data_IF_247601095250
#
_entry.id   IF_247601095250
#
_cell.length_a   1.000
_cell.length_b   1.000
_cell.length_c   1.000
_cell.angle_alpha   90.00
_cell.angle_beta   90.00
_cell.angle_gamma   90.00
#
_symmetry.space_group_name_H-M   'P 1'
#
loop_
_entity.id
_entity.type
_entity.pdbx_description
1 polymer ?
#
# COMPACT_ATOMS: atom_id res chain seq x y z
N UNK A 1 7.77 8.17 5.06
CA UNK A 1 6.74 7.20 4.04
C UNK A 1 7.66 6.69 2.89
N UNK A 2 7.72 5.25 2.68
CA UNK A 2 7.71 4.99 1.33
C UNK A 2 7.28 5.64 -0.05
N UNK A 3 7.83 5.70 -1.23
CA UNK A 3 7.45 6.01 -2.28
C UNK A 3 5.83 4.86 -2.86
N UNK A 4 5.89 3.62 -2.59
CA UNK A 4 5.08 2.97 -2.65
C UNK A 4 3.50 2.86 -1.89
N UNK A 5 4.01 3.12 -0.53
CA UNK A 5 2.49 3.80 0.76
C UNK A 5 2.49 4.96 -0.48
N UNK A 6 2.51 5.87 -1.02
CA UNK A 6 2.10 7.13 -1.15
C UNK A 6 1.65 6.99 -2.90
N UNK A 7 2.44 6.23 -3.58
CA UNK A 7 1.89 5.69 -5.23
C UNK A 7 0.20 4.82 -4.47
N UNK A 8 0.44 3.66 -3.60
CA UNK A 8 -0.93 3.14 -3.50
C UNK A 8 -2.05 3.52 -2.54
N UNK A 9 -1.69 4.69 -1.87
CA UNK A 9 -2.74 5.92 -1.03
C UNK A 9 -2.83 6.82 -2.40
N UNK A 10 -2.37 7.49 -3.41
CA UNK A 10 -2.97 7.65 -4.37
C UNK A 10 -4.19 7.38 -5.39
N UNK A 11 -3.11 6.22 -5.94
CA UNK A 11 -3.97 5.10 -6.39
C UNK A 11 -5.79 4.30 -5.83
N UNK A 12 -5.56 4.48 -4.25
CA UNK A 12 -6.86 4.24 -4.03
C UNK A 12 -7.83 5.07 -3.73
N UNK A 13 -7.42 6.51 -3.56
CA UNK A 13 -7.78 7.25 -3.48
C UNK A 13 -8.55 7.78 -4.77
N UNK A 14 -8.01 8.23 -6.03
CA UNK A 14 -8.52 7.61 -7.03
C UNK A 14 -9.62 6.69 -7.36
N UNK A 15 -9.24 5.25 -6.77
CA UNK A 15 -10.32 4.36 -7.66
C UNK A 15 -11.93 4.27 -6.64
N UNK A 16 -11.25 4.76 -5.28
CA UNK A 16 -12.56 4.74 -4.98
C UNK A 16 -13.35 5.70 -4.42
N UNK A 17 -12.63 7.38 -4.87
CA UNK A 17 -13.48 8.65 -4.69
C UNK A 17 -12.99 8.83 -3.17
N UNK A 18 -11.80 8.31 -2.30
CA UNK A 18 -11.55 9.05 -1.10
C UNK A 18 -10.90 9.78 -0.98
N UNK A 19 -10.93 11.00 -0.10
CA UNK A 19 -9.91 11.75 -0.13
C UNK A 19 -8.30 11.03 0.14
N UNK A 20 -7.62 12.19 0.56
CA UNK A 20 -6.03 11.85 0.25
C UNK A 20 -5.92 11.02 1.57
N UNK A 21 -6.66 11.84 2.55
CA UNK A 21 -6.23 11.42 3.87
C UNK A 21 -6.84 10.33 4.51
N UNK A 22 -8.33 10.06 3.70
CA UNK A 22 -9.03 8.85 4.40
C UNK A 22 -8.37 7.26 3.42
N UNK A 23 -7.33 7.52 2.23
CA UNK A 23 -6.91 6.90 1.52
C UNK A 23 -5.58 5.74 2.24
N UNK A 24 -4.66 7.16 2.67
CA UNK A 24 -3.70 6.73 3.75
C UNK A 24 -4.09 6.65 4.58
N UNK A 25 -5.16 6.82 5.59
CA UNK A 25 -5.79 6.13 6.79
C UNK A 25 -6.15 4.96 6.37
N UNK A 26 -7.15 4.65 5.50
CA UNK A 26 -7.20 3.02 5.27
C UNK A 26 -5.88 2.29 4.84
N UNK A 27 -5.26 2.81 4.34
CA UNK A 27 -3.70 2.15 3.89
C UNK A 27 -3.17 1.24 5.65
N UNK A 28 -2.95 2.46 6.37
CA UNK A 28 -2.37 2.91 7.91
C UNK A 28 -3.31 1.55 8.57
N UNK A 29 -4.47 1.09 8.07
CA UNK A 29 -5.48 0.53 9.36
C UNK A 29 -5.33 -0.99 8.93
N UNK A 30 -5.38 -1.09 6.88
CA UNK A 30 -4.83 -2.62 6.42
C UNK A 30 -3.75 -2.79 7.04
N UNK A 31 -2.62 -2.38 7.29
CA UNK A 31 -1.50 -2.63 7.74
C UNK A 31 -1.55 -3.30 8.98
N UNK A 32 -2.11 -1.97 9.85
CA UNK A 32 -2.24 -2.45 11.01
C UNK A 32 -2.79 -3.22 11.80
N UNK A 33 -4.06 -3.86 10.86
CA UNK A 33 -4.48 -5.29 11.08
C UNK A 33 -4.32 -6.29 10.59
N UNK A 34 -2.65 -6.77 10.22
CA UNK A 34 -1.77 -7.48 10.17
C UNK A 34 -0.60 -7.23 11.07
N UNK A 35 -0.83 -6.44 11.51
CA UNK A 35 0.73 -6.06 12.63
C UNK A 35 1.64 -5.70 12.02
N UNK A 36 2.00 -4.70 11.19
CA UNK A 36 2.80 -4.19 10.23
C UNK A 36 2.87 -2.78 10.76
N UNK A 37 3.93 -2.24 11.01
CA UNK A 37 3.85 -1.19 11.01
C UNK A 37 3.99 0.00 10.29
N UNK A 38 2.90 0.50 9.60
CA UNK A 38 2.86 1.54 8.38
C UNK A 38 4.25 2.42 8.21
N UNK A 39 4.91 2.62 9.53
CA UNK A 39 6.27 3.70 9.08
C UNK A 39 7.28 2.84 8.16
N UNK A 40 7.29 1.29 8.01
CA UNK A 40 8.53 0.94 8.02
C UNK A 40 7.92 -0.34 7.23
N UNK A 41 6.73 -0.52 6.51
CA UNK A 41 6.08 -1.39 5.89
C UNK A 41 6.41 -1.37 4.39
N UNK A 42 7.44 -2.51 3.84
CA UNK A 42 8.24 -2.32 2.55
C UNK A 42 6.86 -3.07 1.55
N UNK A 43 7.51 -3.14 0.34
CA UNK A 43 6.21 -3.48 -0.98
C UNK A 43 5.75 -4.44 -0.82
N UNK A 44 6.75 -5.64 -0.32
CA UNK A 44 5.88 -6.74 0.00
C UNK A 44 5.09 -6.72 1.09
N UNK A 45 4.57 -5.73 1.69
CA UNK A 45 3.86 -5.61 3.08
C UNK A 45 2.53 -4.78 2.77
N UNK A 46 3.09 -3.85 1.65
CA UNK A 46 2.04 -3.22 1.14
C UNK A 46 0.85 -4.54 0.18
N UNK A 47 1.45 -5.18 -0.44
CA UNK A 47 0.85 -6.12 -1.63
C UNK A 47 0.18 -6.94 -0.87
N UNK A 48 0.66 -7.45 0.61
CA UNK A 48 0.17 -8.35 1.75
C UNK A 48 -1.32 -7.99 1.81
N UNK A 49 -1.00 -6.42 2.11
CA UNK A 49 -2.56 -5.93 2.71
C UNK A 49 -3.48 -5.93 2.24
N UNK A 50 -3.61 -5.60 0.48
CA UNK A 50 -4.15 -5.33 0.10
C UNK A 50 -5.62 -6.16 0.36
N UNK A 51 -5.82 -7.67 0.67
CA UNK A 51 -6.87 -8.32 0.63
C UNK A 51 -8.28 -7.46 1.77
N UNK A 52 -7.12 -6.72 2.45
CA UNK A 52 -7.99 -5.90 4.03
C UNK A 52 -8.57 -5.08 3.37
N UNK A 53 -7.98 -4.49 2.66
CA UNK A 53 -8.59 -3.11 1.90
C UNK A 53 -10.23 -2.96 1.62
N UNK A 54 -10.56 -4.28 0.87
CA UNK A 54 -12.21 -4.34 0.90
C UNK A 54 -12.74 -4.60 2.22
N UNK A 55 -12.52 -5.32 3.34
CA UNK A 55 -13.09 -5.19 4.39
C UNK A 55 -12.78 -3.59 5.14
N UNK A 56 -11.84 -2.77 4.77
CA UNK A 56 -12.18 -1.67 5.30
C UNK A 56 -12.97 -0.57 4.64
N UNK A 57 -13.35 -0.39 2.83
CA UNK A 57 -13.82 0.29 2.29
C UNK A 57 -14.83 0.30 2.22
N UNK A 58 -15.23 -1.00 2.25
CA UNK A 58 -16.69 -1.70 2.79
C UNK A 58 -17.56 -0.72 4.18
N UNK A 59 -16.40 -0.14 4.77
CA UNK A 59 -16.94 0.90 5.96
C UNK A 59 -17.32 1.98 5.77
N UNK A 60 -17.19 2.52 4.43
CA UNK A 60 -17.21 3.87 3.95
C UNK A 60 -18.48 3.88 2.90
N UNK A 61 -19.14 2.17 3.13
CA UNK A 61 -19.99 2.05 1.98
C UNK A 61 -19.88 2.20 0.70
N UNK A 62 -18.81 2.02 0.21
CA UNK A 62 -17.80 2.11 -0.91
C UNK A 62 -17.57 0.43 -1.52
N UNK A 63 -17.63 0.06 -2.70
CA UNK A 63 -17.17 -1.38 -3.13
C UNK A 63 -15.84 -0.94 -4.09
N UNK A 64 -14.89 -1.62 -3.41
CA UNK A 64 -13.68 -1.86 -4.19
C UNK A 64 -13.90 -3.19 -5.48
N UNK A 65 -13.70 -2.72 -6.61
CA UNK A 65 -13.14 -3.79 -7.66
C UNK A 65 -12.37 -4.93 -7.64
N UNK A 66 -12.18 -5.43 -8.39
CA UNK A 66 -11.04 -6.54 -8.51
C UNK A 66 -10.06 -5.55 -9.57
N UNK A 67 -10.60 -5.03 -10.62
CA UNK A 67 -9.80 -3.77 -10.89
C UNK A 67 -9.44 -3.01 -10.48
N UNK A 68 -9.98 -2.52 -9.66
CA UNK A 68 -8.87 -1.21 -8.71
C UNK A 68 -7.77 -2.22 -7.70
N UNK A 69 -7.87 -3.05 -7.26
CA UNK A 69 -7.03 -3.82 -6.52
C UNK A 69 -5.65 -3.96 -7.42
N UNK A 70 -6.02 -4.56 -8.45
CA UNK A 70 -5.14 -4.70 -9.68
C UNK A 70 -4.30 -3.61 -9.87
N UNK A 71 -4.84 -2.63 -9.99
CA UNK A 71 -4.49 -0.85 -10.17
C UNK A 71 -3.38 -0.29 -9.05
N UNK A 72 -3.75 -0.81 -7.92
CA UNK A 72 -3.16 -0.24 -6.58
C UNK A 72 -2.14 -1.32 -6.31
N UNK A 73 -2.23 -3.05 -6.96
CA UNK A 73 -1.09 -3.57 -7.09
C UNK A 73 -0.11 -3.09 -7.95
N UNK A 74 -0.35 -2.67 -9.19
CA UNK A 74 0.30 -1.70 -10.31
C UNK A 74 1.54 -1.30 -10.11
N UNK A 75 0.50 0.18 -9.09
CA UNK A 75 1.21 1.44 -8.71
C UNK A 75 2.15 1.01 -7.70
N UNK A 76 2.06 0.24 -6.31
CA UNK A 76 2.87 -0.26 -5.67
C UNK A 76 4.35 -0.87 -6.23
N UNK A 77 4.45 -1.74 -7.08
CA UNK A 77 5.06 -2.82 -7.83
C UNK A 77 6.05 -1.41 -8.62
N UNK A 78 4.92 -0.44 -9.29
CA UNK A 78 6.15 0.71 -10.23
C UNK A 78 6.55 1.67 -9.69
N UNK A 79 6.41 1.99 -8.30
CA UNK A 79 6.43 2.61 -7.35
C UNK A 79 8.16 2.31 -6.83
N UNK A 80 9.40 2.90 -7.71
CA UNK A 80 10.47 3.73 -7.30
C UNK A 80 11.21 2.53 -6.00
N UNK A 81 11.36 1.89 -5.61
CA UNK A 81 12.51 1.80 -4.46
C UNK A 81 13.25 3.13 -4.56
N UNK A 82 13.19 4.35 -3.33
CA UNK A 82 14.08 4.60 -3.24
C UNK A 82 15.45 3.45 -1.99
N UNK A 83 16.48 2.82 -2.91
CA UNK A 83 17.02 1.57 -2.13
C UNK A 83 17.22 1.94 -0.34
N UNK A 84 16.46 0.82 -0.32
CA UNK A 84 16.96 0.25 0.92
C UNK A 84 17.46 -1.02 0.46
N UNK A 85 16.92 -1.96 -0.54
CA UNK A 85 17.37 -2.95 -0.75
C UNK A 85 18.89 -2.83 -1.72
N UNK A 86 19.61 -1.88 -1.97
CA UNK A 86 20.70 -1.49 -2.36
C UNK A 86 21.66 -1.68 -1.41
N UNK A 87 21.40 -1.74 -0.27
CA UNK A 87 21.73 -2.17 1.24
C UNK A 87 22.05 -3.72 1.44
N UNK A 88 21.00 -4.22 1.41
CA UNK A 88 21.01 -5.69 1.49
C UNK A 88 21.98 -6.22 0.15
N UNK A 89 22.19 -5.46 -0.77
CA UNK A 89 22.95 -6.29 -1.84
C UNK A 89 24.13 -6.23 -1.17
N UNK A 90 24.58 -5.15 -0.87
CA UNK A 90 26.17 -4.74 -0.25
C UNK A 90 26.07 -5.96 0.81
N UNK A 91 25.61 -6.24 1.44
CA UNK A 91 25.85 -6.95 2.76
C UNK A 91 25.93 -8.59 2.75
N UNK A 92 25.70 -9.26 1.30
CA UNK A 92 25.87 -10.47 1.22
C UNK A 92 27.24 -10.24 0.59
N UNK A 93 28.46 -9.47 0.28
CA UNK A 93 29.60 -9.45 -0.97
C UNK A 93 30.70 -9.25 0.81
N UNK A 94 31.11 -9.30 1.98
CA UNK A 94 31.24 -9.42 3.05
C UNK A 94 31.51 -11.03 3.78
#
# INVERSE_FOLDING_TARGET
MTPAFDAAASTLASAVGLTPTQARGTLRLALKRQGIDPRIARRADLTAALPNLASIVSGYRITIEAAHMGAIRAAIEAAAETSDDALDFFRDID
#
